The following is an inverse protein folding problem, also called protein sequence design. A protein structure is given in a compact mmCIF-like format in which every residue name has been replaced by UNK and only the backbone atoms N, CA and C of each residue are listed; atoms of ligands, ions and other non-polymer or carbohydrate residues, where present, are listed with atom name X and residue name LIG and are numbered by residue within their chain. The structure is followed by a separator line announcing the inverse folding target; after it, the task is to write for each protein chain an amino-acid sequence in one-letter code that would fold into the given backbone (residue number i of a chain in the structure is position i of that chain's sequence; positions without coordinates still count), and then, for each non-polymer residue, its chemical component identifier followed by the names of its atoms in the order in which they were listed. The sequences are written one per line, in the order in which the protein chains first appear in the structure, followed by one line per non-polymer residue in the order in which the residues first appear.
data_IF_357927711511
#
_entry.id   IF_357927711511
#
_cell.length_a   1.000
_cell.length_b   1.000
_cell.length_c   1.000
_cell.angle_alpha   90.00
_cell.angle_beta   90.00
_cell.angle_gamma   90.00
#
_symmetry.space_group_name_H-M   'P 1'
#
loop_
_entity.id
_entity.type
_entity.pdbx_description
1 polymer ?
#
# COMPACT_ATOMS: atom_id res chain seq x y z
N UNK A 1 -2.38 -12.02 -10.12
CA UNK A 1 -2.49 -10.92 -10.98
C UNK A 1 -2.85 -9.39 -10.25
N UNK A 2 -1.92 -8.65 -10.90
CA UNK A 2 -1.89 -7.39 -10.27
C UNK A 2 -2.53 -6.21 -10.30
N UNK A 3 -3.93 -6.05 -9.38
CA UNK A 3 -4.71 -5.02 -9.48
C UNK A 3 -4.98 -3.79 -8.88
N UNK A 4 -3.72 -3.12 -9.40
CA UNK A 4 -3.09 -2.21 -8.84
C UNK A 4 -2.44 -1.13 -9.64
N UNK A 5 -2.53 0.01 -9.37
CA UNK A 5 -2.84 1.37 -10.09
C UNK A 5 -1.62 2.12 -9.40
N UNK A 6 -0.53 3.03 -10.60
CA UNK A 6 0.70 3.78 -9.59
C UNK A 6 0.37 5.37 -10.67
N UNK A 7 0.71 6.09 -9.84
CA UNK A 7 0.37 7.40 -10.54
C UNK A 7 1.38 8.26 -8.97
N UNK A 8 2.38 9.14 -9.88
CA UNK A 8 3.32 9.96 -8.46
C UNK A 8 3.57 9.54 -7.17
N UNK A 9 4.05 8.41 -7.36
CA UNK A 9 4.52 7.43 -6.18
C UNK A 9 3.54 6.99 -5.45
N UNK A 10 2.37 7.30 -5.60
CA UNK A 10 1.28 6.25 -5.09
C UNK A 10 0.76 4.89 -5.41
N UNK A 11 0.06 4.26 -4.77
CA UNK A 11 -0.21 3.12 -5.35
C UNK A 11 -1.96 3.07 -4.76
N UNK A 12 -2.89 2.15 -6.06
CA UNK A 12 -4.68 1.85 -5.48
C UNK A 12 -4.84 0.93 -5.72
N UNK A 13 -5.86 0.62 -4.38
CA UNK A 13 -6.55 -0.84 -4.45
C UNK A 13 -7.49 -1.04 -5.48
N UNK A 14 -8.04 -1.93 -6.02
CA UNK A 14 -9.24 -1.70 -6.95
C UNK A 14 -9.83 -3.09 -6.27
N UNK A 15 -11.71 -2.74 -6.64
CA UNK A 15 -12.36 -3.82 -5.76
C UNK A 15 -13.60 -3.59 -6.93
N UNK A 16 -14.47 -4.22 -6.96
CA UNK A 16 -15.51 -4.29 -7.87
C UNK A 16 -16.58 -4.34 -7.14
N UNK A 17 -17.68 -3.44 -7.42
CA UNK A 17 -18.81 -3.33 -6.74
C UNK A 17 -20.01 -3.60 -7.65
N UNK A 18 -20.79 -5.31 -7.02
CA UNK A 18 -21.53 -5.45 -7.72
C UNK A 18 -22.70 -4.81 -7.70
N UNK A 19 -23.23 -4.18 -6.69
CA UNK A 19 -24.40 -3.63 -6.15
C UNK A 19 -24.48 -2.39 -7.29
N UNK A 20 -23.75 -1.84 -7.60
CA UNK A 20 -23.34 -0.34 -7.88
C UNK A 20 -23.16 -0.57 -9.34
N UNK A 21 -22.44 -1.86 -9.47
CA UNK A 21 -22.07 -2.24 -10.84
C UNK A 21 -20.46 -1.39 -11.36
N UNK A 22 -20.13 -1.04 -10.69
CA UNK A 22 -19.12 0.05 -10.75
C UNK A 22 -17.66 -0.25 -10.22
N UNK A 23 -16.41 0.00 -10.37
CA UNK A 23 -15.04 -0.08 -9.84
C UNK A 23 -15.03 1.13 -9.04
N UNK A 24 -14.10 0.63 -7.82
CA UNK A 24 -14.19 1.63 -6.70
C UNK A 24 -12.49 1.40 -6.46
N UNK A 25 -12.15 1.83 -5.83
CA UNK A 25 -10.60 2.44 -5.79
C UNK A 25 -10.34 3.21 -4.25
N UNK A 26 -9.34 3.14 -3.78
CA UNK A 26 -8.68 3.28 -2.90
C UNK A 26 -7.25 4.04 -2.90
N UNK A 27 -6.49 5.17 -2.29
CA UNK A 27 -5.22 5.20 -2.12
C UNK A 27 -4.76 4.33 -1.38
N UNK A 28 -3.73 3.68 -1.82
CA UNK A 28 -3.11 2.51 -0.49
C UNK A 28 -1.78 3.26 -0.02
N UNK A 29 -1.51 3.25 1.06
CA UNK A 29 -0.10 3.62 1.70
C UNK A 29 -0.34 4.84 2.71
N UNK A 30 -1.99 5.50 2.99
CA UNK A 30 -1.86 6.80 3.42
C UNK A 30 -2.68 6.47 4.60
N UNK A 31 -2.99 7.02 5.61
CA UNK A 31 -3.87 7.50 6.60
C UNK A 31 -4.87 7.73 6.73
N UNK A 32 -4.95 9.16 5.61
CA UNK A 32 -6.22 9.48 4.80
C UNK A 32 -6.70 8.81 3.70
N UNK A 33 -8.28 8.73 3.97
CA UNK A 33 -8.74 7.71 3.44
C UNK A 33 -9.52 8.88 2.42
N UNK A 34 -8.45 8.55 0.80
CA UNK A 34 -8.96 8.94 -0.15
C UNK A 34 -9.85 7.99 -1.20
N UNK A 35 -10.86 7.98 -1.89
CA UNK A 35 -11.28 7.13 -2.69
C UNK A 35 -11.75 7.65 -4.05
N UNK A 36 -12.09 6.79 -4.71
CA UNK A 36 -12.40 7.23 -5.85
C UNK A 36 -13.21 5.87 -6.78
N UNK A 37 -14.16 6.51 -7.60
CA UNK A 37 -14.80 4.80 -8.25
C UNK A 37 -15.07 5.80 -9.84
N UNK A 38 -15.44 4.43 -10.83
CA UNK A 38 -15.26 4.85 -12.14
C UNK A 38 -16.33 3.58 -12.99
N UNK A 39 -17.04 3.48 -13.91
CA UNK A 39 -17.87 2.71 -14.98
C UNK A 39 -17.01 1.93 -15.58
N UNK A 40 -15.62 2.57 -15.67
CA UNK A 40 -14.84 1.87 -16.62
C UNK A 40 -12.95 2.18 -15.95
N UNK A 41 -12.52 1.24 -17.11
CA UNK A 41 -11.09 1.36 -16.37
C UNK A 41 -10.33 2.46 -16.83
N UNK A 42 -10.72 3.05 -17.98
CA UNK A 42 -10.20 4.21 -18.48
C UNK A 42 -10.86 5.00 -17.27
N UNK A 43 -11.91 5.70 -16.90
CA UNK A 43 -12.42 6.36 -15.87
C UNK A 43 -11.73 6.09 -14.64
N UNK A 44 -11.61 4.76 -14.46
CA UNK A 44 -10.50 4.56 -12.80
C UNK A 44 -9.39 5.47 -12.83
N UNK A 45 -8.66 4.83 -14.05
CA UNK A 45 -7.26 5.67 -14.23
C UNK A 45 -7.31 6.92 -14.13
N UNK A 46 -8.06 7.56 -14.71
CA UNK A 46 -8.48 9.41 -14.78
C UNK A 46 -8.95 9.88 -13.34
N UNK A 47 -10.15 9.01 -12.67
CA UNK A 47 -10.40 9.09 -11.05
C UNK A 47 -9.31 9.09 -10.06
N UNK A 48 -8.48 8.02 -10.42
CA UNK A 48 -7.27 7.96 -9.87
C UNK A 48 -6.30 9.14 -9.55
N UNK A 49 -6.06 9.49 -10.41
CA UNK A 49 -5.30 10.47 -11.00
C UNK A 49 -5.94 11.97 -10.31
N UNK A 50 -7.23 12.10 -10.07
CA UNK A 50 -7.70 12.97 -9.75
C UNK A 50 -7.67 12.81 -8.53
N UNK A 51 -8.02 11.98 -7.82
CA UNK A 51 -8.19 12.10 -5.96
C UNK A 51 -6.38 11.99 -5.96
N UNK A 52 -5.63 11.84 -6.45
CA UNK A 52 -4.27 11.94 -5.95
C UNK A 52 -3.76 13.51 -5.87
N UNK A 53 -4.08 14.16 -7.05
CA UNK A 53 -3.84 15.61 -7.26
C UNK A 53 -4.50 16.32 -6.04
N UNK A 54 -5.96 15.86 -6.21
CA UNK A 54 -6.48 16.68 -5.26
C UNK A 54 -5.75 16.63 -3.61
N UNK A 55 -5.47 15.08 -3.57
CA UNK A 55 -4.91 15.23 -1.98
C UNK A 55 -3.87 15.73 -1.77
N UNK A 56 -2.64 15.82 -3.02
CA UNK A 56 -1.37 16.54 -2.95
C UNK A 56 -1.55 18.45 -2.13
N UNK A 57 -2.67 18.53 -3.35
CA UNK A 57 -3.36 20.19 -3.15
C UNK A 57 -4.16 20.41 -1.97
N UNK A 58 -5.07 19.32 -1.02
CA UNK A 58 -5.85 19.54 0.00
C UNK A 58 -3.91 19.87 1.25
N UNK A 59 -3.38 18.63 0.59
CA UNK A 59 -2.22 18.20 2.07
C UNK A 59 -1.67 19.77 2.15
N UNK A 60 -1.47 20.39 1.10
CA UNK A 60 -0.52 21.83 0.81
C UNK A 60 -1.19 23.01 1.47
N UNK A 61 -2.65 22.98 1.38
CA UNK A 61 -3.88 23.79 1.24
C UNK A 61 -4.01 23.84 3.01
N UNK A 62 -3.79 22.94 3.73
CA UNK A 62 -3.90 22.50 5.22
C UNK A 62 -2.62 22.93 5.81
N UNK A 63 -1.70 23.03 5.40
CA UNK A 63 0.01 22.89 5.55
C UNK A 63 0.38 21.66 6.46
N UNK A 64 0.15 20.38 5.82
CA UNK A 64 0.40 18.94 5.80
C UNK A 64 1.20 18.21 4.92
N UNK A 65 1.97 17.65 5.06
CA UNK A 65 3.04 16.90 4.04
C UNK A 65 1.56 15.96 4.04
N UNK A 66 2.07 15.80 2.24
CA UNK A 66 1.56 14.77 1.75
C UNK A 66 1.76 13.45 2.10
N UNK A 67 1.07 12.22 3.11
CA UNK A 67 1.78 10.71 2.98
C UNK A 67 2.13 10.26 1.66
N UNK A 68 3.39 10.68 1.72
CA UNK A 68 4.21 9.94 0.73
C UNK A 68 4.76 7.73 1.39
N UNK A 69 4.90 8.26 2.64
CA UNK A 69 6.50 8.36 3.62
C UNK A 69 5.79 6.33 4.87
N UNK A 70 6.08 5.83 4.10
CA UNK A 70 6.03 4.28 4.77
C UNK A 70 7.80 4.67 5.62
N UNK A 71 7.65 4.45 6.68
CA UNK A 71 8.74 4.26 7.56
C UNK A 71 9.97 3.68 7.53
N UNK A 72 9.93 2.36 6.91
CA UNK A 72 10.57 1.61 6.82
C UNK A 72 10.17 0.94 8.12
N UNK A 73 9.44 1.11 8.91
CA UNK A 73 9.14 0.03 10.45
C UNK A 73 8.19 -0.02 10.49
N UNK A 74 8.27 -1.63 10.77
CA UNK A 74 7.28 -2.62 10.39
C UNK A 74 7.18 -3.78 12.24
N UNK A 75 5.99 -3.04 12.71
CA UNK A 75 5.56 -3.69 14.01
C UNK A 75 4.42 -4.72 13.74
N UNK A 76 5.25 -6.08 13.60
CA UNK A 76 4.48 -7.02 13.55
C UNK A 76 3.90 -7.98 14.85
N UNK A 77 2.52 -8.36 15.39
CA UNK A 77 2.28 -9.46 16.22
C UNK A 77 1.67 -10.78 15.39
N UNK A 78 2.90 -11.75 16.10
CA UNK A 78 2.76 -12.81 15.30
C UNK A 78 2.77 -14.08 16.77
N UNK A 79 2.63 -15.27 16.22
CA UNK A 79 2.51 -16.47 17.02
C UNK A 79 3.97 -16.66 18.00
N UNK A 80 4.27 -17.04 18.60
CA UNK A 80 5.41 -17.49 18.92
C UNK A 80 6.31 -18.17 18.46
N UNK A 81 5.48 -19.60 17.59
CA UNK A 81 5.64 -20.29 16.42
C UNK A 81 6.43 -19.64 15.51
N UNK A 82 5.64 -18.86 15.17
CA UNK A 82 6.21 -17.91 13.53
C UNK A 82 7.08 -17.28 14.35
N UNK A 83 7.54 -16.74 15.00
CA UNK A 83 8.59 -15.85 15.58
C UNK A 83 9.80 -16.96 16.03
N UNK A 84 9.70 -18.34 16.21
CA UNK A 84 10.63 -18.67 16.49
C UNK A 84 11.58 -19.37 15.33
N UNK A 85 10.28 -19.61 14.13
CA UNK A 85 10.70 -20.02 12.60
C UNK A 85 11.71 -19.16 12.33
N UNK A 86 11.34 -17.83 12.24
CA UNK A 86 11.55 -16.98 11.19
C UNK A 86 13.08 -16.96 12.33
N UNK A 87 12.68 -16.27 13.80
CA UNK A 87 14.53 -16.37 14.41
C UNK A 87 15.60 -17.11 13.90
N UNK A 88 15.09 -19.00 13.62
CA UNK A 88 15.97 -19.76 13.63
C UNK A 88 16.42 -19.87 11.84
N UNK A 89 15.93 -19.37 10.37
CA UNK A 89 15.82 -19.23 9.35
C UNK A 89 16.70 -17.94 8.84
N UNK A 90 17.03 -17.03 10.07
CA UNK A 90 17.36 -16.18 10.06
C UNK A 90 18.90 -16.06 10.61
N UNK A 91 19.28 -17.41 11.34
CA UNK A 91 20.60 -17.37 12.38
C UNK A 91 21.14 -18.03 11.60
N UNK A 92 20.40 -19.38 10.87
CA UNK A 92 20.87 -20.37 10.00
C UNK A 92 21.51 -19.64 8.54
N UNK A 93 20.93 -18.52 8.56
CA UNK A 93 21.43 -17.67 7.02
C UNK A 93 22.09 -16.81 7.40
N UNK A 94 22.99 -16.38 8.91
CA UNK A 94 23.79 -16.13 9.21
C UNK A 94 23.59 -14.06 9.11
N UNK A 95 22.34 -14.10 9.48
CA UNK A 95 21.75 -12.97 9.38
C UNK A 95 20.76 -12.42 10.82
N UNK A 96 20.62 -11.32 10.53
CA UNK A 96 19.89 -10.58 12.08
C UNK A 96 18.63 -10.92 11.71
N UNK A 97 17.38 -11.08 12.60
CA UNK A 97 15.84 -11.04 12.10
C UNK A 97 15.26 -9.84 11.28
N UNK A 98 15.68 -8.54 11.61
CA UNK A 98 15.50 -7.67 10.77
C UNK A 98 15.96 -7.53 8.99
N UNK A 99 17.18 -8.08 9.38
CA UNK A 99 17.40 -7.72 7.94
C UNK A 99 16.96 -9.33 7.02
N UNK A 100 16.63 -10.08 7.75
CA UNK A 100 16.08 -11.38 7.02
C UNK A 100 14.75 -11.62 6.79
N UNK A 101 13.79 -10.44 7.58
CA UNK A 101 12.12 -10.64 7.56
C UNK A 101 12.73 -9.25 6.39
N UNK A 102 13.20 -8.45 6.21
CA UNK A 102 13.45 -7.41 5.10
C UNK A 102 13.51 -7.90 3.85
N UNK A 103 14.56 -8.55 3.67
CA UNK A 103 14.32 -9.55 2.80
C UNK A 103 13.25 -10.85 1.89
N UNK A 104 12.83 -11.10 2.99
CA UNK A 104 12.10 -11.87 2.69
C UNK A 104 10.23 -10.83 2.58
N UNK A 105 10.16 -9.80 2.90
CA UNK A 105 9.38 -9.24 2.78
C UNK A 105 9.12 -8.60 1.47
N UNK A 106 10.47 -7.71 0.86
CA UNK A 106 10.47 -7.51 -0.05
C UNK A 106 10.58 -8.50 -1.36
N UNK A 107 11.08 -9.92 -1.70
CA UNK A 107 10.68 -10.92 -2.27
C UNK A 107 9.25 -11.03 -2.27
N UNK A 108 8.16 -11.18 -1.06
CA UNK A 108 6.80 -11.37 -0.88
C UNK A 108 6.05 -10.53 -1.20
N UNK A 109 7.03 -9.20 -1.39
CA UNK A 109 5.85 -7.41 -2.32
C UNK A 109 5.91 -7.83 -4.17
N UNK A 110 7.27 -7.92 -4.15
CA UNK A 110 7.92 -7.91 -5.69
C UNK A 110 8.63 -8.83 -6.15
#
# INVERSE_FOLDING_TARGET
MTNTMTYKGYAARIEYDDEDGIFTGRIAGIRDGVGFHADTVEGLREAFHEAVEDYIDTCARIGKEPQKSYSGQVMFRVSPEVHRKAALAAELSGKSLNQWAAEVIDRAAG
#
